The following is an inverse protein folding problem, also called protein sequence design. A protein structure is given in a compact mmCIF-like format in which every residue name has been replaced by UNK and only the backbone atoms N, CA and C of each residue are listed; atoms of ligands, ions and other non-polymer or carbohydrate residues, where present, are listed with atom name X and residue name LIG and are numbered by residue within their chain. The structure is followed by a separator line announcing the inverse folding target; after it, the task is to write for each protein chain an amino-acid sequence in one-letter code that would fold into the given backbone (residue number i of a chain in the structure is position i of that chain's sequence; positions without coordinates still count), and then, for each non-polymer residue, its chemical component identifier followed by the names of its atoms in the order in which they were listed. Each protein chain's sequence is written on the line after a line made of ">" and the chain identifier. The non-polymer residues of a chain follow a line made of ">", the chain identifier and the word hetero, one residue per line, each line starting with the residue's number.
data_IF_366596780469
#
_entry.id   IF_366596780469
#
_cell.length_a   1.000
_cell.length_b   1.000
_cell.length_c   1.000
_cell.angle_alpha   90.00
_cell.angle_beta   90.00
_cell.angle_gamma   90.00
#
_symmetry.space_group_name_H-M   'P 1'
#
loop_
_entity.id
_entity.type
_entity.pdbx_description
1 polymer ?
#
# COMPACT_ATOMS: atom_id res chain seq x y z
N UNK A 1 7.81 -16.06 -34.50
CA UNK A 1 7.54 -15.69 -32.63
C UNK A 1 9.33 -15.88 -32.45
N UNK A 2 9.92 -14.49 -32.09
CA UNK A 2 11.03 -14.72 -31.34
C UNK A 2 11.52 -15.18 -30.12
N UNK A 3 11.79 -16.50 -29.67
CA UNK A 3 11.93 -17.10 -28.44
C UNK A 3 12.74 -15.87 -27.77
N UNK A 4 12.36 -15.15 -26.91
CA UNK A 4 13.12 -14.46 -25.95
C UNK A 4 13.94 -15.15 -24.91
N UNK A 5 15.44 -15.14 -25.15
CA UNK A 5 16.29 -15.64 -24.14
C UNK A 5 16.10 -15.07 -22.48
N UNK A 6 15.35 -15.73 -21.88
CA UNK A 6 15.02 -15.37 -20.11
C UNK A 6 16.26 -15.35 -20.13
N UNK A 7 17.21 -13.88 -19.55
CA UNK A 7 18.44 -13.66 -19.26
C UNK A 7 18.09 -13.77 -17.80
N UNK A 8 19.27 -15.20 -16.85
CA UNK A 8 19.34 -15.17 -15.85
C UNK A 8 19.72 -14.11 -15.16
N UNK A 9 18.94 -12.85 -13.83
CA UNK A 9 19.21 -11.67 -13.62
C UNK A 9 19.48 -12.17 -11.51
N UNK A 10 19.85 -13.28 -11.61
CA UNK A 10 20.31 -13.94 -10.00
C UNK A 10 21.51 -13.08 -9.53
N UNK A 11 22.54 -12.70 -10.35
CA UNK A 11 23.81 -12.04 -10.04
C UNK A 11 23.52 -10.31 -9.85
N UNK A 12 22.43 -9.89 -10.16
CA UNK A 12 22.04 -8.36 -10.18
C UNK A 12 20.89 -8.10 -9.06
N UNK A 13 20.45 -9.19 -8.41
CA UNK A 13 19.36 -9.06 -7.41
C UNK A 13 20.03 -8.40 -6.30
N UNK A 14 20.01 -7.67 -5.62
CA UNK A 14 20.15 -7.50 -4.26
C UNK A 14 19.50 -6.89 -2.96
N UNK A 15 19.34 -6.79 -1.78
CA UNK A 15 18.25 -6.42 -0.92
C UNK A 15 18.18 -5.29 -0.46
N UNK A 16 17.51 -4.41 -1.18
CA UNK A 16 16.98 -3.26 -0.76
C UNK A 16 17.42 -1.97 0.74
N UNK A 17 16.44 -3.41 1.36
CA UNK A 17 16.36 -2.98 2.73
C UNK A 17 16.66 -4.18 3.30
N UNK A 18 17.83 -4.09 4.39
CA UNK A 18 18.28 -5.46 5.44
C UNK A 18 17.22 -5.54 6.47
N UNK A 19 16.43 -4.91 6.95
CA UNK A 19 16.19 -4.94 7.77
C UNK A 19 14.82 -6.19 7.61
N UNK A 20 13.97 -6.72 8.81
CA UNK A 20 13.16 -7.71 8.88
C UNK A 20 11.13 -6.76 8.56
N UNK A 21 10.63 -7.43 7.89
CA UNK A 21 8.84 -6.72 7.70
C UNK A 21 8.42 -8.27 8.39
N UNK A 22 7.12 -7.92 8.97
CA UNK A 22 6.00 -8.95 8.94
C UNK A 22 5.45 -8.88 7.70
N UNK A 23 5.31 -8.33 7.30
CA UNK A 23 4.69 -8.70 6.23
C UNK A 23 4.77 -7.09 4.82
N UNK A 24 6.04 -7.46 4.16
CA UNK A 24 6.66 -6.24 3.92
C UNK A 24 6.06 -6.27 1.95
N UNK A 25 5.27 -5.28 1.45
CA UNK A 25 4.36 -5.31 0.17
C UNK A 25 3.60 -3.69 -0.59
N UNK A 26 3.10 -3.54 -1.46
CA UNK A 26 2.47 -2.60 -1.75
C UNK A 26 3.78 -1.23 -2.16
N UNK A 27 4.80 -1.75 -2.92
CA UNK A 27 5.65 -0.69 -3.10
C UNK A 27 5.63 0.03 -4.34
N UNK A 28 5.51 1.87 -3.70
CA UNK A 28 4.85 2.92 -4.88
C UNK A 28 6.01 3.80 -4.87
N UNK A 29 6.57 3.77 -6.27
CA UNK A 29 7.44 5.23 -5.99
C UNK A 29 6.82 6.43 -6.17
N UNK A 30 7.02 7.18 -5.50
CA UNK A 30 7.27 8.62 -5.52
C UNK A 30 8.08 9.69 -6.25
N UNK A 31 7.57 10.03 -7.64
CA UNK A 31 8.57 10.61 -8.02
C UNK A 31 9.04 11.87 -8.04
N UNK A 32 7.87 12.49 -6.74
CA UNK A 32 7.74 13.58 -6.61
C UNK A 32 8.83 14.42 -5.64
N UNK A 33 9.35 13.19 -4.35
CA UNK A 33 9.97 13.05 -3.73
C UNK A 33 11.42 12.32 -4.00
N UNK A 34 11.41 11.67 -5.29
CA UNK A 34 12.33 10.54 -5.41
C UNK A 34 12.44 9.47 -4.65
N UNK A 35 11.11 8.87 -3.86
CA UNK A 35 11.14 8.14 -2.57
C UNK A 35 10.33 7.01 -2.96
N UNK A 36 10.78 5.88 -2.43
CA UNK A 36 9.73 4.22 -2.78
C UNK A 36 9.05 4.74 -0.86
N UNK A 37 7.97 4.25 -1.46
CA UNK A 37 6.65 4.04 -0.03
C UNK A 37 7.15 2.56 -0.14
N UNK A 38 6.35 1.98 1.11
CA UNK A 38 6.02 0.56 1.34
C UNK A 38 5.43 0.43 2.35
N UNK A 39 4.90 -0.89 2.35
CA UNK A 39 4.30 -0.61 3.76
C UNK A 39 4.69 -2.06 4.50
N UNK A 40 4.48 -2.30 5.61
CA UNK A 40 4.50 -3.30 7.09
C UNK A 40 3.29 -3.68 6.86
N UNK A 41 2.39 -4.45 6.88
CA UNK A 41 1.04 -4.60 6.75
C UNK A 41 0.12 -4.66 8.36
N UNK A 42 1.24 -6.31 9.10
CA UNK A 42 0.65 -6.32 9.78
C UNK A 42 0.56 -5.08 11.34
N UNK A 43 2.51 -4.66 10.61
CA UNK A 43 2.72 -3.47 12.03
C UNK A 43 1.98 -2.61 11.82
N UNK A 44 1.11 -1.91 10.61
CA UNK A 44 0.48 -1.23 9.98
C UNK A 44 1.77 0.26 9.93
N UNK A 45 2.52 -0.54 9.32
CA UNK A 45 3.59 0.48 9.40
C UNK A 45 3.73 1.00 7.94
N UNK A 46 4.26 2.21 7.46
CA UNK A 46 4.37 2.90 6.13
C UNK A 46 5.67 3.42 6.15
N UNK A 47 6.06 2.96 5.19
CA UNK A 47 7.90 2.78 5.01
C UNK A 47 8.09 4.21 3.96
N UNK A 48 8.63 4.85 4.23
CA UNK A 48 9.77 5.35 2.95
C UNK A 48 11.03 5.23 3.12
N UNK A 49 11.46 4.79 1.83
CA UNK A 49 12.71 5.01 1.51
C UNK A 49 13.37 5.85 0.80
N UNK A 50 14.67 6.43 0.88
CA UNK A 50 15.60 7.43 0.29
C UNK A 50 16.36 6.37 -0.73
N UNK A 51 16.45 5.84 -1.61
CA UNK A 51 17.53 5.13 -2.37
C UNK A 51 19.15 5.60 -2.40
N UNK A 52 19.20 6.84 -2.70
CA UNK A 52 20.37 7.67 -2.58
C UNK A 52 21.42 7.29 -1.37
N UNK A 53 20.94 7.39 -0.05
CA UNK A 53 21.33 7.47 1.10
C UNK A 53 21.12 5.74 1.93
N UNK A 54 20.03 5.18 1.49
CA UNK A 54 19.30 4.31 1.77
C UNK A 54 18.61 4.08 3.59
N UNK A 55 18.52 5.60 3.92
CA UNK A 55 17.46 5.78 4.81
C UNK A 55 15.99 5.67 4.90
N UNK A 56 15.91 4.97 5.81
CA UNK A 56 14.13 5.31 6.36
C UNK A 56 13.52 5.40 6.80
N UNK A 57 12.40 6.71 6.72
CA UNK A 57 11.56 7.07 7.34
C UNK A 57 10.36 6.00 7.73
N UNK A 58 9.74 5.79 8.76
CA UNK A 58 8.29 5.14 9.56
C UNK A 58 7.46 6.20 9.76
N UNK A 59 6.20 5.89 9.43
CA UNK A 59 4.98 6.31 10.12
C UNK A 59 4.11 5.06 10.47
N UNK A 60 4.07 5.19 11.59
CA UNK A 60 3.01 4.14 12.64
C UNK A 60 1.56 4.65 12.25
N UNK A 61 0.73 4.12 11.63
CA UNK A 61 -0.44 3.90 11.91
C UNK A 61 -1.60 3.69 12.43
N UNK A 62 -0.94 2.62 13.03
CA UNK A 62 -1.37 1.86 14.49
C UNK A 62 -2.65 0.70 14.58
N UNK A 63 -3.10 0.43 13.34
CA UNK A 63 -3.47 -0.56 12.56
C UNK A 63 -3.14 -1.63 11.56
N UNK A 64 -4.07 -2.47 10.63
CA UNK A 64 -3.55 -3.46 9.75
C UNK A 64 -3.91 -2.30 8.58
N UNK A 65 -2.82 -2.76 7.68
CA UNK A 65 -3.04 -1.78 5.98
C UNK A 65 -2.52 -2.45 5.29
N UNK A 66 -3.13 -2.29 4.05
CA UNK A 66 -3.27 -2.47 2.79
C UNK A 66 -1.79 -2.23 1.76
N UNK A 67 -2.06 -0.91 1.33
CA UNK A 67 -1.36 -0.16 0.93
C UNK A 67 -1.27 1.23 1.24
N UNK A 68 -0.17 2.04 0.96
CA UNK A 68 -0.25 3.45 1.28
C UNK A 68 -0.18 4.21 -0.36
N UNK A 69 -0.87 5.31 -0.79
CA UNK A 69 -0.51 6.00 -2.68
C UNK A 69 -0.29 7.32 -1.82
N UNK A 70 0.93 7.94 -2.43
CA UNK A 70 0.82 9.00 -2.21
C UNK A 70 -0.31 10.29 -2.75
N UNK A 71 -0.84 11.63 -2.07
CA UNK A 71 -1.45 12.41 -2.63
C UNK A 71 -0.11 13.31 -3.02
N UNK A 72 -1.37 14.44 -3.81
CA UNK A 72 -0.66 15.55 -4.66
C UNK A 72 -0.10 17.05 -3.66
N UNK A 73 -0.73 16.60 -2.40
CA UNK A 73 -0.81 17.55 -1.14
C UNK A 73 0.41 17.04 0.01
N UNK A 74 0.68 15.99 -0.81
CA UNK A 74 1.89 15.36 0.22
C UNK A 74 1.58 14.34 1.67
N UNK A 75 -0.06 14.30 1.64
CA UNK A 75 -0.50 13.18 2.45
C UNK A 75 -0.91 11.84 1.88
N UNK A 76 -1.01 11.12 2.68
CA UNK A 76 -1.49 9.49 2.17
C UNK A 76 -2.89 9.23 2.14
N UNK A 77 -3.21 8.44 1.02
CA UNK A 77 -4.50 7.75 0.94
C UNK A 77 -3.80 6.43 1.37
N UNK A 78 -4.17 5.60 2.76
CA UNK A 78 -4.04 4.17 3.06
C UNK A 78 -4.81 3.33 3.04
N UNK A 79 -5.19 2.32 2.67
CA UNK A 79 -5.99 1.17 2.74
C UNK A 79 -6.09 0.52 4.06
N UNK A 80 -6.94 -0.09 4.66
CA UNK A 80 -7.00 -0.59 6.13
C UNK A 80 -7.90 -1.30 6.10
N UNK A 81 -8.01 -1.82 7.56
CA UNK A 81 -9.22 -3.33 7.79
C UNK A 81 -10.45 -2.46 8.05
N UNK A 82 -10.57 -1.14 8.12
CA UNK A 82 -11.30 -0.15 8.74
C UNK A 82 -12.18 0.18 7.06
N UNK A 83 -11.29 0.46 5.97
CA UNK A 83 -11.69 0.76 5.17
C UNK A 83 -10.29 1.94 4.40
N UNK A 84 -10.86 3.15 3.66
CA UNK A 84 -9.88 4.15 3.07
C UNK A 84 -9.38 5.10 4.21
N UNK A 85 -8.24 5.25 4.80
CA UNK A 85 -8.02 6.25 5.38
C UNK A 85 -7.38 7.31 4.66
N UNK A 86 -7.42 8.75 5.14
CA UNK A 86 -6.75 9.58 4.59
C UNK A 86 -5.25 10.01 6.23
N UNK A 87 -4.29 9.91 5.49
CA UNK A 87 -3.37 9.65 6.72
C UNK A 87 -2.34 11.20 6.50
N UNK A 88 -2.46 12.30 7.30
CA UNK A 88 -1.30 13.38 7.22
C UNK A 88 -0.18 13.01 7.29
N UNK A 89 1.00 14.23 7.15
CA UNK A 89 1.93 14.10 7.49
C UNK A 89 2.46 14.02 8.47
N UNK A 90 1.78 14.17 9.25
CA UNK A 90 2.25 13.66 11.35
C UNK A 90 2.13 12.69 11.73
N UNK A 91 1.07 11.98 10.33
CA UNK A 91 0.25 10.28 10.76
C UNK A 91 -0.83 10.07 11.90
N UNK A 92 -1.45 11.56 11.26
CA UNK A 92 -2.68 11.46 11.99
C UNK A 92 -3.70 11.07 10.64
N UNK A 93 -4.20 9.60 11.10
CA UNK A 93 -5.42 9.23 10.36
C UNK A 93 -6.70 9.57 10.12
N UNK A 94 -7.26 9.82 9.49
CA UNK A 94 -8.80 10.13 9.01
C UNK A 94 -9.49 8.80 8.79
N UNK A 95 -10.63 8.45 8.85
CA UNK A 95 -11.62 7.76 8.08
C UNK A 95 -12.38 8.01 6.78
N UNK A 96 -12.13 7.92 5.38
CA UNK A 96 -12.60 8.34 4.51
C UNK A 96 -13.79 7.73 3.78
N UNK A 97 -13.52 6.19 3.48
CA UNK A 97 -14.81 5.72 3.41
C UNK A 97 -14.67 4.35 4.14
N UNK A 98 -15.62 4.18 4.43
CA UNK A 98 -15.58 2.30 5.49
C UNK A 98 -16.22 1.56 4.13
N UNK A 99 -15.24 0.67 4.21
CA UNK A 99 -15.28 -0.57 3.24
C UNK A 99 -15.97 -2.27 4.12
N UNK A 100 -16.90 -2.75 3.58
CA UNK A 100 -17.83 -3.62 4.53
C UNK A 100 -17.85 -3.36 6.19
N UNK A 101 -18.19 -2.96 6.42
CA UNK A 101 -18.39 -2.65 7.74
C UNK A 101 -19.45 -4.03 8.58
N UNK A 102 -18.66 -4.07 9.15
CA UNK A 102 -19.30 -5.73 9.66
C UNK A 102 -19.30 -6.64 9.28
N UNK A 103 -17.91 -6.81 8.34
CA UNK A 103 -17.54 -7.88 7.85
C UNK A 103 -15.90 -8.46 8.04
N UNK A 104 -16.25 -8.41 9.56
CA UNK A 104 -14.56 -8.54 11.01
C UNK A 104 -13.83 -9.45 10.42
N UNK A 105 -13.80 -10.77 9.39
CA UNK A 105 -13.06 -10.95 8.74
C UNK A 105 -12.67 -10.53 7.43
N UNK A 106 -12.72 -9.06 6.90
CA UNK A 106 -12.29 -9.24 6.00
C UNK A 106 -11.49 -7.99 6.57
N UNK A 107 -10.40 -7.56 5.22
CA UNK A 107 -9.79 -6.60 5.05
C UNK A 107 -9.52 -5.63 3.78
N UNK A 108 -9.27 -4.60 3.42
CA UNK A 108 -8.70 -3.76 2.55
C UNK A 108 -7.11 -4.89 2.11
N UNK A 109 -6.96 -4.82 1.31
CA UNK A 109 -5.59 -5.34 0.43
C UNK A 109 -4.64 -4.01 -0.15
N UNK A 110 -4.11 -5.08 -1.23
CA UNK A 110 -3.45 -3.66 -1.58
C UNK A 110 -3.77 -2.60 -3.23
N UNK A 111 -4.03 -1.33 -3.19
CA UNK A 111 -4.29 -0.44 -4.30
C UNK A 111 -3.53 0.27 -4.58
N UNK A 112 -3.68 0.47 -5.72
CA UNK A 112 -3.55 1.53 -7.26
C UNK A 112 -4.12 2.72 -7.25
N UNK A 113 -3.42 3.88 -7.10
CA UNK A 113 -4.16 5.05 -8.16
C UNK A 113 -4.48 4.64 -9.83
N UNK A 114 -5.36 5.03 -10.87
CA UNK A 114 -5.34 5.34 -12.28
C UNK A 114 -4.95 6.59 -12.79
N UNK A 115 -4.88 6.99 -13.38
CA UNK A 115 -4.47 8.20 -14.27
C UNK A 115 -5.49 9.53 -13.51
N UNK A 116 -6.97 8.88 -13.61
CA UNK A 116 -7.51 10.07 -13.68
C UNK A 116 -8.19 9.98 -11.33
N UNK A 117 -6.75 9.64 -10.86
CA UNK A 117 -7.36 9.54 -9.31
C UNK A 117 -8.12 8.57 -8.72
N UNK A 118 -8.61 7.49 -9.65
CA UNK A 118 -9.64 6.94 -8.97
C UNK A 118 -8.47 5.64 -8.00
N UNK A 119 -9.28 5.55 -6.69
CA UNK A 119 -8.53 3.83 -6.56
C UNK A 119 -8.75 3.20 -6.70
N UNK A 120 -8.56 2.13 -7.07
CA UNK A 120 -8.80 0.56 -7.12
C UNK A 120 -8.07 -0.05 -6.19
N UNK A 121 -9.07 -0.81 -5.16
CA UNK A 121 -7.87 -1.94 -4.28
C UNK A 121 -9.97 -2.71 -4.16
N UNK A 122 -8.78 -4.31 -3.55
CA UNK A 122 -9.15 -5.05 -3.10
C UNK A 122 -9.30 -5.30 -1.38
N UNK A 123 -10.70 -5.98 -1.44
CA UNK A 123 -10.93 -7.12 -0.01
C UNK A 123 -10.33 -8.17 -0.18
N UNK A 124 -9.77 -8.50 0.87
CA UNK A 124 -9.79 -9.85 1.16
C UNK A 124 -10.47 -11.12 2.53
N UNK A 125 -10.67 -11.95 2.90
CA UNK A 125 -10.79 -12.63 4.44
C UNK A 125 -9.40 -13.06 4.74
N UNK A 126 -8.98 -12.49 6.42
CA UNK A 126 -8.38 -13.25 6.47
C UNK A 126 -8.66 -14.68 7.45
N UNK A 127 -9.50 -15.14 7.24
CA UNK A 127 -10.08 -16.38 7.67
C UNK A 127 -9.83 -17.53 6.13
N UNK A 128 -9.57 -16.96 4.93
CA UNK A 128 -9.15 -17.29 4.03
C UNK A 128 -10.89 -17.92 3.27
N UNK A 129 -11.83 -17.40 3.44
CA UNK A 129 -12.98 -17.92 3.02
C UNK A 129 -13.64 -17.62 1.36
N UNK A 130 -13.67 -18.43 0.91
CA UNK A 130 -13.50 -18.76 -0.87
C UNK A 130 -15.09 -17.45 -1.16
N UNK A 131 -14.28 -16.91 -2.18
CA UNK A 131 -15.15 -16.00 -2.61
C UNK A 131 -15.75 -14.88 -2.39
N UNK A 132 -14.91 -14.18 -0.30
CA UNK A 132 -15.26 -13.66 0.45
C UNK A 132 -14.71 -12.16 0.10
N UNK A 133 -14.10 -11.79 -0.99
CA UNK A 133 -13.34 -10.35 -1.25
C UNK A 133 -14.11 -9.85 -2.60
N UNK A 134 -13.97 -8.21 -2.48
CA UNK A 134 -14.76 -7.37 -3.66
C UNK A 134 -13.13 -6.68 -4.16
N UNK A 135 -13.42 -6.26 -5.39
CA UNK A 135 -12.85 -5.05 -6.02
C UNK A 135 -13.34 -3.91 -6.16
N UNK A 136 -13.19 -2.89 -5.08
CA UNK A 136 -13.87 -1.75 -5.11
C UNK A 136 -12.96 -0.87 -6.19
N UNK A 137 -14.19 0.20 -6.70
CA UNK A 137 -13.25 1.38 -7.17
C UNK A 137 -14.01 2.38 -6.36
N UNK A 138 -12.96 3.36 -5.78
CA UNK A 138 -13.20 4.70 -4.88
C UNK A 138 -13.05 5.90 -6.09
N UNK A 139 -14.13 6.78 -6.37
CA UNK A 139 -13.95 8.21 -7.27
C UNK A 139 -13.43 9.42 -6.43
N UNK A 140 -12.35 10.11 -7.15
CA UNK A 140 -11.81 11.70 -6.04
C UNK A 140 -12.54 12.38 -5.23
N UNK A 141 -13.98 12.22 -5.58
CA UNK A 141 -15.14 12.41 -4.79
C UNK A 141 -15.60 11.87 -3.48
N UNK A 142 -14.96 10.83 -3.63
CA UNK A 142 -15.35 9.69 -2.41
C UNK A 142 -16.29 8.83 -2.90
N UNK A 143 -17.44 8.65 -3.99
CA UNK A 143 -18.16 8.09 -4.21
C UNK A 143 -17.80 6.35 -4.79
#
# INVERSE_FOLDING_TARGET
>A
MTSGTLTEYSDTLEVAVAENFDLGEGPIWDARSDTLLFVDCNRGHVHRLTPDDGSIATLEIGQVIGAALPCSDGNLVVTSDEGVLLCDKAGVTRLLVPIEPGLTANRMNDGKCDSRGRLWSGTFSTLFHRGAGSLYRIDPDLS
#
